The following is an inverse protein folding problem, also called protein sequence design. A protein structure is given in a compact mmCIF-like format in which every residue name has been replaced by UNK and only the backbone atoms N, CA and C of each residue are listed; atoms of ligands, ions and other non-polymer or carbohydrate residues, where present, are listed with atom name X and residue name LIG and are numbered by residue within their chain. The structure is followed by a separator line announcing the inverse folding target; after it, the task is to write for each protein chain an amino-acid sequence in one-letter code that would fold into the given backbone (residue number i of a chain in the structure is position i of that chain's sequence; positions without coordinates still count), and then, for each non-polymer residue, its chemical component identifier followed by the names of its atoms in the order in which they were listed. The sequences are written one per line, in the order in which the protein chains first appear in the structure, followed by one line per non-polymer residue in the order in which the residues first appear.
data_IF_299889885217
#
_entry.id   IF_299889885217
#
_cell.length_a   1.000
_cell.length_b   1.000
_cell.length_c   1.000
_cell.angle_alpha   90.00
_cell.angle_beta   90.00
_cell.angle_gamma   90.00
#
_symmetry.space_group_name_H-M   'P 1'
#
loop_
_entity.id
_entity.type
_entity.pdbx_description
1 polymer ?
#
# COMPACT_ATOMS: atom_id res chain seq x y z
N UNK A 1 62.91 -20.51 4.51
CA UNK A 1 61.87 -20.94 4.82
C UNK A 1 60.60 -19.96 5.01
N UNK A 2 60.20 -20.42 3.29
CA UNK A 2 58.59 -19.30 3.19
C UNK A 2 57.75 -19.71 3.68
N UNK A 3 56.92 -19.44 4.63
CA UNK A 3 55.34 -19.87 5.25
C UNK A 3 54.66 -19.26 4.30
N UNK A 4 53.85 -19.52 3.61
CA UNK A 4 52.87 -19.47 2.61
C UNK A 4 51.93 -19.89 3.25
N UNK A 5 51.27 -18.22 3.94
CA UNK A 5 49.77 -18.05 4.92
C UNK A 5 48.31 -18.36 3.90
N UNK A 6 47.98 -19.63 3.92
CA UNK A 6 47.05 -20.08 2.91
C UNK A 6 45.49 -19.82 3.66
N UNK A 7 45.46 -17.96 4.03
CA UNK A 7 44.05 -17.66 3.90
C UNK A 7 44.02 -16.34 3.03
N UNK A 8 43.18 -15.96 2.35
CA UNK A 8 41.44 -16.18 2.80
C UNK A 8 40.61 -16.03 1.10
N UNK A 9 40.75 -17.31 0.70
CA UNK A 9 40.03 -16.94 -1.04
C UNK A 9 38.02 -17.47 -0.38
N UNK A 10 38.02 -18.46 0.61
CA UNK A 10 36.94 -18.80 0.78
C UNK A 10 36.30 -18.30 1.67
N UNK A 11 36.72 -16.75 2.58
CA UNK A 11 35.89 -15.99 2.70
C UNK A 11 34.98 -15.05 2.02
N UNK A 12 35.89 -14.43 1.02
CA UNK A 12 35.23 -13.55 0.45
C UNK A 12 34.34 -13.92 -0.53
N UNK A 13 34.19 -15.01 -1.11
CA UNK A 13 32.63 -15.89 -1.86
C UNK A 13 31.19 -15.46 -1.03
N UNK A 14 31.30 -15.77 0.28
CA UNK A 14 29.92 -15.41 0.69
C UNK A 14 29.39 -14.75 1.23
N UNK A 15 30.21 -13.48 0.43
CA UNK A 15 29.75 -11.95 0.96
C UNK A 15 29.01 -11.03 -0.25
N UNK A 16 28.81 -12.37 -1.58
CA UNK A 16 28.47 -11.72 -2.63
C UNK A 16 26.97 -12.10 -2.61
N UNK A 17 26.10 -12.58 -2.39
CA UNK A 17 25.21 -13.49 -2.25
C UNK A 17 23.80 -12.87 -1.64
N UNK A 18 24.14 -12.26 -1.03
CA UNK A 18 22.75 -11.13 -0.59
C UNK A 18 22.31 -9.65 -1.74
N UNK A 19 22.59 -10.16 -3.27
CA UNK A 19 22.06 -9.10 -3.83
C UNK A 19 20.05 -9.26 -3.68
N UNK A 20 19.70 -8.29 -3.14
CA UNK A 20 18.16 -8.34 -3.25
C UNK A 20 17.51 -8.70 -4.38
N UNK A 21 16.87 -10.00 -4.40
CA UNK A 21 16.02 -10.51 -5.07
C UNK A 21 15.54 -9.59 -4.82
N UNK A 22 14.73 -8.13 -6.40
CA UNK A 22 14.11 -7.81 -6.43
C UNK A 22 13.17 -8.45 -7.56
N UNK A 23 12.75 -9.61 -6.99
CA UNK A 23 11.46 -10.38 -7.50
C UNK A 23 10.47 -9.57 -7.26
N UNK A 24 9.45 -9.11 -8.74
CA UNK A 24 8.74 -8.11 -9.22
C UNK A 24 8.18 -7.89 -7.89
N UNK A 25 7.85 -6.61 -7.45
CA UNK A 25 7.34 -6.71 -5.78
C UNK A 25 6.23 -6.46 -6.78
N UNK A 26 4.72 -6.16 -6.04
CA UNK A 26 3.55 -5.47 -6.19
C UNK A 26 3.53 -4.42 -5.71
N UNK A 27 4.83 -3.57 -4.87
CA UNK A 27 4.81 -2.68 -4.46
C UNK A 27 4.40 -1.30 -5.47
N UNK A 28 5.17 -0.89 -6.33
CA UNK A 28 4.69 -0.05 -7.91
C UNK A 28 3.34 0.09 -8.07
N UNK A 29 2.95 -1.25 -7.75
CA UNK A 29 1.12 -1.27 -7.76
C UNK A 29 0.29 -0.71 -6.91
N UNK A 30 0.79 -1.37 -6.15
CA UNK A 30 0.49 -0.70 -4.44
C UNK A 30 0.11 0.41 -4.47
N UNK A 31 1.58 1.25 -4.59
CA UNK A 31 1.81 2.91 -4.50
C UNK A 31 0.66 3.58 -5.58
N UNK A 32 1.20 3.13 -6.88
CA UNK A 32 -0.06 3.74 -8.21
C UNK A 32 -1.72 3.66 -7.66
N UNK A 33 -1.74 3.03 -7.04
CA UNK A 33 -3.30 2.66 -6.60
C UNK A 33 -3.60 3.26 -5.61
N UNK A 34 -3.30 3.57 -4.20
CA UNK A 34 -2.64 3.92 -3.04
C UNK A 34 -3.12 5.91 -3.85
N UNK A 35 -2.05 6.03 -4.07
CA UNK A 35 -2.44 7.59 -5.17
C UNK A 35 -4.07 7.39 -5.63
N UNK A 36 -4.18 6.97 -6.72
CA UNK A 36 -5.40 6.54 -7.30
C UNK A 36 -6.47 7.04 -6.42
N UNK A 37 -6.73 6.32 -5.59
CA UNK A 37 -7.79 5.79 -4.46
C UNK A 37 -7.61 7.25 -3.73
N UNK A 38 -6.29 7.85 -3.24
CA UNK A 38 -6.77 9.21 -2.24
C UNK A 38 -6.69 9.92 -3.23
N UNK A 39 -6.60 10.19 -4.72
CA UNK A 39 -7.31 11.65 -5.21
C UNK A 39 -8.91 10.93 -5.62
N UNK A 40 -8.75 10.49 -5.54
CA UNK A 40 -10.40 9.67 -5.89
C UNK A 40 -11.32 10.33 -4.37
N UNK A 41 -10.71 9.56 -3.11
CA UNK A 41 -11.52 10.48 -1.97
C UNK A 41 -11.60 11.72 -1.88
N UNK A 42 -9.85 12.70 -2.13
CA UNK A 42 -9.73 14.31 -2.10
C UNK A 42 -11.14 14.31 -2.98
N UNK A 43 -11.00 14.13 -4.32
CA UNK A 43 -11.80 15.12 -4.94
C UNK A 43 -13.72 14.37 -5.02
N UNK A 44 -14.17 13.41 -4.28
CA UNK A 44 -15.35 13.19 -3.59
C UNK A 44 -15.80 14.60 -2.47
N UNK A 45 -14.80 14.41 -2.23
CA UNK A 45 -15.06 15.21 -0.82
C UNK A 45 -15.43 16.44 -0.65
N UNK A 46 -17.34 16.23 -0.14
CA UNK A 46 -17.52 17.63 -0.25
C UNK A 46 -18.77 17.75 -1.40
N UNK A 47 -18.78 16.29 -2.60
CA UNK A 47 -19.11 16.21 -3.50
C UNK A 47 -21.10 16.01 -3.48
N UNK A 48 -21.08 15.60 -2.35
CA UNK A 48 -22.61 16.00 -1.95
C UNK A 48 -23.16 17.16 -0.83
N UNK A 49 -22.66 18.16 -1.15
CA UNK A 49 -22.79 19.11 -0.18
C UNK A 49 -22.46 19.15 1.47
N UNK A 50 -22.13 20.23 1.87
CA UNK A 50 -21.19 20.67 3.26
C UNK A 50 -22.86 19.81 4.68
N UNK A 51 -21.92 19.11 5.28
CA UNK A 51 -23.52 18.15 6.44
C UNK A 51 -22.60 19.53 8.06
N UNK A 52 -23.69 19.57 8.67
CA UNK A 52 -23.29 19.78 9.90
C UNK A 52 -22.15 19.49 10.36
N UNK A 53 -21.78 20.17 11.21
CA UNK A 53 -20.34 19.94 11.83
C UNK A 53 -20.15 18.69 12.97
N UNK A 54 -20.11 17.48 13.15
CA UNK A 54 -19.90 16.72 14.15
C UNK A 54 -19.28 16.54 15.63
N UNK A 55 -19.55 16.38 16.58
CA UNK A 55 -18.77 16.47 17.74
C UNK A 55 -17.24 16.03 17.30
N UNK A 56 -17.01 14.82 16.38
CA UNK A 56 -15.56 14.06 16.08
C UNK A 56 -14.81 15.17 15.68
N UNK A 57 -15.23 16.26 14.28
CA UNK A 57 -14.97 17.43 13.88
C UNK A 57 -13.88 18.03 14.58
N UNK A 58 -14.80 18.32 15.51
CA UNK A 58 -14.18 19.53 17.12
C UNK A 58 -12.85 18.37 17.52
N UNK A 59 -12.56 17.50 17.04
CA UNK A 59 -11.58 16.79 18.32
C UNK A 59 -9.98 16.94 17.24
N UNK A 60 -10.15 17.88 17.25
CA UNK A 60 -8.66 18.07 16.14
C UNK A 60 -8.05 17.44 15.63
N UNK A 61 -8.51 16.25 15.12
CA UNK A 61 -7.53 15.01 14.56
C UNK A 61 -7.47 15.68 12.91
N UNK A 62 -6.92 14.85 12.61
CA UNK A 62 -6.62 15.05 11.25
C UNK A 62 -7.26 14.06 10.64
N UNK A 63 -8.08 14.48 9.45
CA UNK A 63 -8.96 13.46 8.67
C UNK A 63 -7.81 12.68 7.77
N UNK A 64 -8.33 11.02 8.09
CA UNK A 64 -7.56 9.80 7.37
C UNK A 64 -8.88 9.78 5.59
N UNK A 65 -7.48 9.22 5.06
CA UNK A 65 -8.56 8.83 3.55
C UNK A 65 -9.88 7.98 3.87
N UNK A 66 -9.50 7.00 5.27
CA UNK A 66 -10.75 6.42 5.61
C UNK A 66 -12.07 6.77 6.24
N UNK A 67 -11.30 7.81 7.26
CA UNK A 67 -12.20 8.48 8.07
C UNK A 67 -13.26 9.86 7.10
N UNK A 68 -12.70 10.09 5.97
CA UNK A 68 -13.24 11.27 4.40
C UNK A 68 -13.83 10.55 4.21
N UNK A 69 -13.85 8.90 4.04
CA UNK A 69 -14.57 7.68 3.05
C UNK A 69 -15.94 7.81 4.13
N UNK A 70 -15.38 7.27 5.09
CA UNK A 70 -16.84 6.72 5.92
C UNK A 70 -18.09 8.36 6.18
N UNK A 71 -17.75 9.19 6.01
CA UNK A 71 -18.57 10.36 6.07
C UNK A 71 -19.34 10.60 4.54
N UNK A 72 -18.77 10.18 3.66
CA UNK A 72 -19.59 10.11 2.19
C UNK A 72 -20.67 9.61 1.67
N UNK A 73 -21.11 8.89 2.69
CA UNK A 73 -22.03 7.91 1.77
C UNK A 73 -22.04 7.25 1.15
N UNK A 74 -22.66 6.70 -0.12
CA UNK A 74 -22.89 5.58 -0.51
C UNK A 74 -21.36 5.49 -1.72
N UNK A 75 -20.96 6.84 -1.98
CA UNK A 75 -19.07 6.74 -2.68
C UNK A 75 -18.45 6.45 -1.59
N UNK A 76 -18.26 6.71 -0.35
CA UNK A 76 -17.79 6.50 0.96
C UNK A 76 -17.42 4.75 1.17
N UNK A 77 -18.73 4.19 1.27
CA UNK A 77 -18.72 3.01 1.28
C UNK A 77 -17.83 2.03 0.40
N UNK A 78 -17.80 2.42 -1.10
CA UNK A 78 -17.48 1.58 -1.90
C UNK A 78 -15.78 1.89 -1.74
N UNK A 79 -15.30 3.51 -1.50
CA UNK A 79 -13.57 3.95 -1.14
C UNK A 79 -12.94 3.10 0.24
N UNK A 80 -14.28 2.81 1.47
CA UNK A 80 -14.06 2.12 2.60
C UNK A 80 -13.31 0.20 1.61
N UNK A 81 -14.07 -0.02 0.91
CA UNK A 81 -14.18 -1.04 0.39
C UNK A 81 -12.49 -1.50 -0.78
N UNK A 82 -12.14 -0.16 -1.12
CA UNK A 82 -11.10 0.20 -1.89
C UNK A 82 -10.06 -0.23 -1.32
N UNK A 83 -10.24 0.81 0.28
CA UNK A 83 -9.08 1.18 1.22
C UNK A 83 -8.88 -0.50 1.57
N UNK A 84 -9.46 -1.23 1.97
CA UNK A 84 -9.32 -2.76 2.44
C UNK A 84 -9.26 -3.86 1.57
N UNK A 85 -9.28 -3.23 0.27
CA UNK A 85 -8.52 -4.12 -0.81
C UNK A 85 -7.22 -3.66 -0.80
N UNK A 86 -7.22 -2.51 -0.70
CA UNK A 86 -5.52 -2.21 -0.91
C UNK A 86 -4.90 -2.57 0.29
N UNK A 87 -5.05 -2.79 1.70
CA UNK A 87 -4.26 -3.42 2.57
C UNK A 87 -4.22 -4.70 2.56
N UNK A 88 -5.20 -5.68 1.89
CA UNK A 88 -5.12 -6.71 1.66
C UNK A 88 -4.09 -7.17 0.32
N UNK A 89 -4.17 -6.37 -0.04
CA UNK A 89 -2.60 -6.13 -1.09
C UNK A 89 -1.23 -6.31 -0.64
N UNK A 90 -1.40 -4.97 0.52
CA UNK A 90 -0.16 -4.99 0.90
C UNK A 90 0.57 -6.34 2.07
N UNK A 91 -0.34 -7.10 2.73
CA UNK A 91 -0.53 -7.79 3.01
C UNK A 91 0.00 -9.30 2.81
N UNK A 92 -0.59 -9.40 1.30
CA UNK A 92 -0.31 -10.30 0.47
C UNK A 92 1.37 -10.10 0.00
N UNK A 93 1.88 -8.79 -0.77
CA UNK A 93 3.15 -8.53 -0.91
C UNK A 93 4.03 -8.62 -0.47
N UNK A 94 4.00 -8.30 1.10
CA UNK A 94 4.96 -8.68 2.29
C UNK A 94 5.26 -9.96 2.71
N UNK A 95 4.03 -11.45 2.36
CA UNK A 95 4.10 -12.48 2.48
C UNK A 95 4.93 -13.29 1.16
N UNK A 96 4.85 -12.46 -0.20
CA UNK A 96 5.04 -12.71 -1.55
C UNK A 96 4.00 -13.66 -2.40
N UNK A 97 2.76 -13.56 -1.83
CA UNK A 97 1.70 -13.94 -2.60
C UNK A 97 1.30 -12.65 -3.75
N UNK A 98 2.26 -13.13 -4.68
CA UNK A 98 1.75 -11.96 -6.07
C UNK A 98 0.50 -12.18 -6.91
N UNK A 99 -0.25 -13.43 -7.15
CA UNK A 99 -1.23 -13.96 -7.71
C UNK A 99 -2.68 -12.98 -6.03
N UNK A 100 -2.50 -12.97 -5.14
CA UNK A 100 -3.69 -12.82 -3.98
C UNK A 100 -3.14 -11.26 -4.23
N UNK A 101 -1.82 -10.62 -4.44
CA UNK A 101 -2.14 -8.80 -4.20
C UNK A 101 -2.62 -8.54 -5.75
N UNK A 102 -2.35 -9.10 -6.76
CA UNK A 102 -2.41 -9.12 -7.86
C UNK A 102 -4.18 -9.13 -7.51
N UNK A 103 -4.74 -9.93 -7.76
CA UNK A 103 -6.30 -9.92 -7.06
C UNK A 103 -6.80 -8.93 -6.64
N UNK A 104 -6.25 -8.44 -5.32
CA UNK A 104 -6.94 -7.57 -4.13
C UNK A 104 -6.65 -5.69 -5.20
N UNK A 105 -5.73 -6.02 -5.92
CA UNK A 105 -5.62 -4.69 -6.66
C UNK A 105 -6.57 -4.64 -7.20
N UNK A 106 -7.02 -5.60 -8.50
CA UNK A 106 -8.20 -4.98 -9.16
C UNK A 106 -8.63 -5.45 -8.60
N UNK A 107 -9.23 -5.66 -7.43
CA UNK A 107 -10.75 -5.48 -6.70
C UNK A 107 -10.78 -4.39 -6.13
N UNK A 108 -9.88 -3.19 -5.40
CA UNK A 108 -9.56 -2.24 -5.30
C UNK A 108 -9.74 -1.36 -6.61
N UNK A 109 -9.17 -1.27 -8.07
CA UNK A 109 -9.01 -0.74 -8.48
C UNK A 109 -10.67 -0.35 -9.69
N UNK A 110 -11.25 -1.52 -9.81
CA UNK A 110 -13.03 -1.65 -9.81
C UNK A 110 -13.79 -0.74 -9.00
N UNK A 111 -13.58 0.10 -7.98
CA UNK A 111 -14.13 0.78 -7.98
C UNK A 111 -13.56 1.98 -7.94
N UNK A 112 -12.40 2.42 -8.66
CA UNK A 112 -12.01 3.64 -9.35
C UNK A 112 -12.47 3.78 -10.98
N UNK A 113 -13.57 3.16 -10.87
CA UNK A 113 -13.91 3.10 -12.59
C UNK A 113 -14.87 3.61 -13.06
#
# INVERSE_FOLDING_TARGET
MTSTAKLPIALLILLGAASPVRAGTCADEIARTQLQLDRAIENNAGAQGWKPESLSALRSHQPTPRSLAQTEGNAGVDFTAALDSLERARAADHIGDMRACRRQLAQARAILR
#
